data_IF_591668727806
#
_entry.id   IF_591668727806
#
_cell.length_a   1.000
_cell.length_b   1.000
_cell.length_c   1.000
_cell.angle_alpha   90.00
_cell.angle_beta   90.00
_cell.angle_gamma   90.00
#
_symmetry.space_group_name_H-M   'P 1'
#
loop_
_entity.id
_entity.type
_entity.pdbx_description
1 polymer ?
#
# COMPACT_ATOMS: atom_id res chain seq x y z
N UNK A 1 51.59 30.62 -22.35
CA UNK A 1 49.89 30.31 -22.14
C UNK A 1 49.75 29.10 -22.35
N UNK A 2 50.24 27.80 -21.26
CA UNK A 2 50.17 26.82 -21.16
C UNK A 2 48.62 25.74 -21.03
N UNK A 3 47.76 25.80 -21.44
CA UNK A 3 46.26 25.46 -21.18
C UNK A 3 46.09 23.71 -21.38
N UNK A 4 46.06 23.55 -19.82
CA UNK A 4 45.74 22.01 -19.65
C UNK A 4 44.91 21.82 -19.81
N UNK A 5 44.43 20.91 -21.01
CA UNK A 5 43.15 20.02 -21.40
C UNK A 5 43.07 18.69 -20.12
N UNK A 6 42.12 19.20 -18.90
CA UNK A 6 41.56 18.10 -18.18
C UNK A 6 40.82 16.86 -18.76
N UNK A 7 41.51 16.07 -19.48
CA UNK A 7 40.35 14.78 -19.94
C UNK A 7 39.65 14.17 -18.67
N UNK A 8 38.31 14.18 -18.77
CA UNK A 8 37.80 13.42 -17.64
C UNK A 8 36.80 12.60 -18.00
N UNK A 9 37.67 11.16 -17.45
CA UNK A 9 37.28 9.83 -17.85
C UNK A 9 35.78 9.27 -17.11
N UNK A 10 35.10 9.33 -17.71
CA UNK A 10 33.51 9.04 -17.78
C UNK A 10 33.85 7.46 -17.14
N UNK A 11 34.05 7.53 -16.03
CA UNK A 11 33.59 5.90 -15.14
C UNK A 11 32.04 5.61 -15.69
N UNK A 12 32.05 4.26 -16.30
CA UNK A 12 30.44 3.47 -16.66
C UNK A 12 29.91 3.59 -15.08
N UNK A 13 29.07 4.43 -14.48
CA UNK A 13 28.01 4.04 -13.68
C UNK A 13 27.97 2.26 -14.06
N UNK A 14 28.38 1.25 -13.31
CA UNK A 14 27.83 0.02 -13.04
C UNK A 14 26.14 0.28 -12.65
N UNK A 15 25.15 0.09 -13.49
CA UNK A 15 23.77 -0.41 -13.34
C UNK A 15 23.48 -1.71 -13.04
N UNK A 16 24.02 -1.83 -11.73
CA UNK A 16 23.45 -3.24 -11.27
C UNK A 16 22.32 -3.77 -10.72
N UNK A 17 21.49 -4.25 -12.26
CA UNK A 17 20.33 -4.65 -12.30
C UNK A 17 20.24 -5.83 -11.93
N UNK A 18 20.27 -6.28 -10.48
CA UNK A 18 20.34 -7.36 -9.34
C UNK A 18 19.34 -7.06 -7.95
N UNK A 19 17.90 -6.88 -8.73
CA UNK A 19 16.88 -6.40 -8.01
C UNK A 19 16.74 -7.51 -6.88
N UNK A 20 17.12 -8.29 -6.11
CA UNK A 20 17.16 -9.40 -5.11
C UNK A 20 17.59 -8.98 -3.71
N UNK A 21 16.14 -7.71 -3.11
CA UNK A 21 16.60 -7.49 -1.87
C UNK A 21 16.10 -8.67 -0.94
N UNK A 22 16.73 -9.19 -0.28
CA UNK A 22 16.50 -10.26 0.35
C UNK A 22 15.31 -9.94 1.64
N UNK A 23 14.47 -10.64 1.64
CA UNK A 23 13.62 -10.24 2.88
C UNK A 23 14.42 -10.61 4.40
N UNK A 24 14.25 -10.32 5.65
CA UNK A 24 14.86 -11.07 7.04
C UNK A 24 15.01 -12.04 7.14
N UNK A 25 14.24 -13.08 6.74
CA UNK A 25 14.56 -14.33 7.05
C UNK A 25 15.80 -15.28 6.21
N UNK A 26 15.62 -14.20 4.73
CA UNK A 26 16.56 -15.02 3.70
C UNK A 26 18.16 -14.59 3.68
N UNK A 27 18.07 -13.66 5.67
CA UNK A 27 19.62 -13.32 5.88
C UNK A 27 19.55 -13.89 7.55
N UNK A 28 19.11 -15.01 7.98
CA UNK A 28 18.93 -15.22 9.04
C UNK A 28 18.56 -14.26 9.99
N UNK A 29 17.61 -13.46 9.56
CA UNK A 29 16.97 -12.72 11.01
C UNK A 29 15.45 -13.59 11.01
N UNK A 30 15.24 -14.12 12.48
CA UNK A 30 14.41 -14.65 12.16
C UNK A 30 13.38 -14.40 13.53
N UNK A 31 12.26 -13.71 13.22
CA UNK A 31 11.38 -13.30 14.36
C UNK A 31 10.34 -14.19 14.82
N UNK A 32 9.84 -13.99 15.94
CA UNK A 32 9.25 -15.71 16.80
C UNK A 32 9.31 -16.98 16.40
N UNK A 33 8.70 -17.88 16.67
CA UNK A 33 9.27 -18.91 17.25
C UNK A 33 8.07 -20.05 15.84
N UNK A 34 7.20 -19.51 15.29
CA UNK A 34 6.15 -20.30 14.45
C UNK A 34 6.91 -20.15 13.26
N UNK A 35 7.20 -21.60 12.11
CA UNK A 35 6.96 -21.51 10.96
C UNK A 35 6.32 -20.60 10.00
N UNK A 36 6.56 -19.91 9.21
CA UNK A 36 6.21 -19.11 7.96
C UNK A 36 5.15 -20.20 7.37
N UNK A 37 4.31 -19.09 6.55
CA UNK A 37 3.44 -20.13 5.65
C UNK A 37 3.92 -19.82 3.97
N UNK A 38 3.90 -20.51 3.26
CA UNK A 38 4.57 -20.87 2.23
C UNK A 38 5.18 -19.51 1.86
N UNK A 39 4.61 -18.73 1.17
CA UNK A 39 5.12 -17.55 0.73
C UNK A 39 5.41 -15.99 1.85
N UNK A 40 5.25 -16.38 3.35
CA UNK A 40 5.67 -15.82 4.13
C UNK A 40 4.67 -14.14 3.80
N UNK A 41 3.51 -14.51 3.61
CA UNK A 41 2.29 -13.17 3.37
C UNK A 41 1.69 -13.53 3.49
N UNK A 42 0.59 -12.42 3.88
CA UNK A 42 -0.60 -12.57 4.33
C UNK A 42 -1.46 -13.24 3.16
N UNK A 43 -1.05 -13.35 1.86
CA UNK A 43 -2.03 -13.90 0.66
C UNK A 43 -1.86 -15.48 1.27
N UNK A 44 -0.92 -16.15 2.06
CA UNK A 44 -0.86 -17.52 2.71
C UNK A 44 -2.26 -17.72 3.38
N UNK A 45 -3.29 -16.83 3.95
CA UNK A 45 -4.93 -17.00 4.31
C UNK A 45 -5.60 -17.38 2.82
N UNK A 46 -5.98 -18.49 2.71
CA UNK A 46 -6.89 -19.13 1.40
C UNK A 46 -8.11 -17.73 1.10
N UNK A 47 -7.91 -17.57 0.16
CA UNK A 47 -8.71 -16.62 -0.27
C UNK A 47 -8.70 -14.92 -0.35
N UNK A 48 -7.34 -14.44 0.27
CA UNK A 48 -7.02 -13.06 0.81
C UNK A 48 -6.01 -13.12 -0.44
N UNK A 49 -6.13 -11.38 -0.63
CA UNK A 49 -6.11 -10.75 -2.03
C UNK A 49 -5.41 -9.77 -2.14
N UNK A 50 -3.82 -9.43 -2.12
CA UNK A 50 -3.44 -7.70 -2.36
C UNK A 50 -3.32 -7.23 -4.06
N UNK A 51 -3.32 -6.48 -4.42
CA UNK A 51 -3.13 -5.24 -4.80
C UNK A 51 -2.45 -4.18 -4.94
N UNK A 52 -1.69 -3.64 -5.67
CA UNK A 52 -1.17 -2.41 -5.46
C UNK A 52 -1.36 -1.55 -6.58
N UNK A 53 -1.12 -0.08 -6.29
CA UNK A 53 -0.93 0.93 -7.47
C UNK A 53 0.16 1.76 -6.66
N UNK A 54 1.80 2.32 -7.67
CA UNK A 54 2.71 2.91 -7.07
C UNK A 54 2.35 4.06 -7.91
N UNK A 55 2.40 5.32 -7.71
CA UNK A 55 3.32 6.30 -7.69
C UNK A 55 4.00 7.25 -7.83
N UNK A 56 5.02 6.83 -8.78
CA UNK A 56 6.35 7.22 -8.42
C UNK A 56 6.99 7.90 -9.82
N UNK A 57 6.23 9.27 -9.72
CA UNK A 57 6.31 10.69 -10.60
C UNK A 57 7.43 11.70 -10.61
N UNK A 58 8.06 12.58 -11.65
CA UNK A 58 8.31 13.53 -11.37
C UNK A 58 9.38 13.42 -10.18
N UNK A 59 9.99 14.61 -9.40
CA UNK A 59 10.71 14.29 -7.95
C UNK A 59 10.21 14.45 -6.86
N UNK A 60 8.76 14.96 -6.41
CA UNK A 60 7.96 15.04 -5.52
C UNK A 60 6.52 13.96 -5.56
N UNK A 61 6.10 13.35 -6.43
CA UNK A 61 4.92 11.95 -6.19
C UNK A 61 5.40 11.22 -5.98
N UNK A 62 5.33 10.43 -4.35
CA UNK A 62 5.73 9.18 -4.18
C UNK A 62 4.96 8.79 -2.96
N UNK A 63 3.55 8.03 -3.54
CA UNK A 63 2.42 7.54 -3.11
C UNK A 63 1.94 6.74 -3.67
N UNK A 64 1.09 6.30 -3.11
CA UNK A 64 0.07 4.80 -3.98
C UNK A 64 -1.21 4.78 -3.10
N UNK A 65 -1.83 3.05 -3.58
CA UNK A 65 -3.15 2.37 -3.34
C UNK A 65 -2.61 1.19 -2.80
N UNK A 66 -2.76 0.33 -1.42
CA UNK A 66 -2.70 -0.73 -1.26
C UNK A 66 -4.06 -1.59 -1.27
N UNK A 67 -4.67 -2.06 -1.54
CA UNK A 67 -5.81 -2.96 -1.96
C UNK A 67 -6.13 -4.34 -1.25
N UNK A 68 -6.14 -4.60 -0.07
CA UNK A 68 -6.24 -5.95 0.68
C UNK A 68 -8.14 -6.67 0.99
N UNK A 69 -7.77 -7.49 -0.19
CA UNK A 69 -9.32 -8.02 0.15
C UNK A 69 -9.15 -9.54 0.37
N UNK A 70 -10.42 -9.76 1.40
CA UNK A 70 -10.68 -10.66 2.76
C UNK A 70 -11.18 -11.84 1.73
N UNK A 71 -11.76 -11.80 0.73
CA UNK A 71 -11.84 -12.85 -0.41
C UNK A 71 -12.09 -12.20 -1.74
N UNK A 72 -12.59 -12.81 -2.97
CA UNK A 72 -12.60 -12.44 -4.19
C UNK A 72 -13.67 -11.92 -4.41
N UNK A 73 -14.84 -12.60 -3.66
CA UNK A 73 -16.56 -12.48 -3.37
C UNK A 73 -16.91 -11.17 -3.27
N UNK A 74 -18.31 -10.66 -3.42
CA UNK A 74 -18.70 -9.45 -2.90
C UNK A 74 -18.92 -9.29 -1.24
N UNK A 75 -17.93 -8.80 -0.86
CA UNK A 75 -17.80 -8.77 0.84
C UNK A 75 -19.18 -7.48 1.50
N UNK A 76 -19.82 -6.93 0.24
CA UNK A 76 -20.94 -6.47 1.36
C UNK A 76 -22.21 -6.97 1.84
N UNK A 77 -22.25 -8.94 0.78
CA UNK A 77 -23.22 -9.76 0.62
C UNK A 77 -22.86 -10.79 1.33
N UNK A 78 -20.99 -10.74 2.11
CA UNK A 78 -20.33 -11.79 2.31
C UNK A 78 -19.39 -11.22 3.05
N UNK A 79 -19.84 -10.81 4.76
CA UNK A 79 -18.99 -10.24 5.38
C UNK A 79 -17.78 -11.24 5.88
N UNK A 80 -16.74 -10.74 6.66
CA UNK A 80 -15.36 -11.43 7.01
C UNK A 80 -15.40 -10.59 8.89
N UNK A 81 -15.80 -11.62 9.74
CA UNK A 81 -15.08 -10.82 10.81
C UNK A 81 -14.08 -10.17 11.44
N UNK A 82 -14.32 -9.38 11.73
CA UNK A 82 -12.88 -8.09 11.76
C UNK A 82 -13.28 -7.18 13.38
N UNK A 83 -11.85 -6.65 13.75
CA UNK A 83 -11.44 -6.38 15.23
C UNK A 83 -10.68 -4.61 14.52
N UNK A 84 -10.66 -3.69 15.39
CA UNK A 84 -10.18 -2.69 15.02
C UNK A 84 -9.60 -2.58 16.81
N UNK A 85 -7.69 -2.59 16.53
CA UNK A 85 -7.71 -1.83 18.60
C UNK A 85 -6.48 -0.98 17.99
N UNK A 86 -6.84 0.32 18.90
CA UNK A 86 -5.61 1.80 18.78
C UNK A 86 -5.01 1.79 19.61
N UNK A 87 -3.93 1.72 19.36
CA UNK A 87 -2.48 2.02 19.74
C UNK A 87 -2.12 3.80 20.39
N UNK A 88 -2.33 4.07 19.41
CA UNK A 88 -1.94 5.45 19.27
C UNK A 88 -2.78 5.81 17.93
N UNK A 89 -3.99 7.06 18.53
CA UNK A 89 -5.03 7.50 17.33
C UNK A 89 -4.65 8.35 16.30
N UNK A 90 -2.94 8.99 16.76
CA UNK A 90 -2.74 10.01 15.50
C UNK A 90 -3.00 9.50 14.28
N UNK A 91 -4.04 9.50 13.23
CA UNK A 91 -4.22 9.02 12.25
C UNK A 91 -5.95 8.62 11.84
N UNK A 92 -5.41 7.85 10.92
CA UNK A 92 -6.97 8.58 9.74
C UNK A 92 -7.64 7.33 9.56
N UNK A 93 -8.11 6.28 10.43
CA UNK A 93 -8.77 5.61 10.12
C UNK A 93 -10.21 5.58 9.77
N UNK A 94 -10.87 5.34 8.36
CA UNK A 94 -12.17 5.28 7.99
C UNK A 94 -12.95 3.80 8.09
N UNK A 95 -14.03 4.12 8.52
CA UNK A 95 -15.14 2.88 9.10
C UNK A 95 -14.72 1.80 10.32
N UNK A 96 -13.51 2.58 10.77
CA UNK A 96 -13.21 1.63 12.42
C UNK A 96 -14.62 1.93 13.57
N UNK A 97 -15.48 2.60 13.58
CA UNK A 97 -16.20 2.81 14.41
C UNK A 97 -17.61 1.37 14.09
N UNK A 98 -17.75 1.57 12.85
CA UNK A 98 -18.67 0.55 12.57
C UNK A 98 -18.16 -1.44 12.41
N UNK A 99 -16.87 -1.18 12.15
CA UNK A 99 -16.17 -2.54 12.65
C UNK A 99 -16.01 -2.67 14.21
N UNK A 100 -16.00 -1.54 15.20
CA UNK A 100 -16.20 -1.47 16.58
C UNK A 100 -17.42 -1.97 16.95
N UNK A 101 -18.58 -1.67 16.10
CA UNK A 101 -19.97 -1.76 16.42
C UNK A 101 -20.26 -3.02 15.99
N UNK A 102 -20.01 -3.64 15.18
CA UNK A 102 -20.54 -4.78 14.48
C UNK A 102 -20.02 -6.02 14.22
N UNK A 103 -18.20 -5.58 14.38
CA UNK A 103 -17.54 -6.82 14.18
C UNK A 103 -17.26 -7.93 12.97
N UNK A 104 -17.36 -6.71 11.78
CA UNK A 104 -17.42 -7.10 10.66
C UNK A 104 -16.68 -6.00 9.70
N UNK A 105 -15.79 -6.83 8.64
CA UNK A 105 -16.05 -6.00 7.74
C UNK A 105 -16.97 -5.87 6.13
N UNK A 106 -17.07 -5.04 4.99
CA UNK A 106 -17.67 -5.26 4.52
C UNK A 106 -17.46 -4.85 3.17
N UNK A 107 -16.49 -4.19 3.25
CA UNK A 107 -15.42 -3.97 1.87
C UNK A 107 -13.75 -4.50 1.77
N UNK A 108 -13.29 -4.28 0.66
CA UNK A 108 -12.15 -4.10 0.93
C UNK A 108 -11.46 -3.43 1.31
N UNK A 109 -10.28 -3.57 2.43
CA UNK A 109 -9.02 -2.55 3.29
C UNK A 109 -8.45 -1.90 2.20
N UNK A 110 -8.77 -0.52 2.15
CA UNK A 110 -7.77 -0.04 1.54
C UNK A 110 -6.58 1.05 2.57
N UNK A 111 -5.26 1.11 1.92
CA UNK A 111 -4.40 1.68 2.57
C UNK A 111 -3.79 2.82 1.38
N UNK A 112 -3.65 4.03 2.19
CA UNK A 112 -2.70 4.90 1.21
C UNK A 112 -1.99 6.36 1.86
N UNK A 113 -1.62 7.53 1.68
CA UNK A 113 -1.19 8.26 2.32
C UNK A 113 -2.47 9.08 2.83
N UNK A 114 -1.87 9.88 4.08
CA UNK A 114 -2.88 11.09 5.12
C UNK A 114 -3.85 11.40 4.41
N UNK A 115 -3.74 12.42 3.52
CA UNK A 115 -4.38 13.07 2.48
C UNK A 115 -5.29 12.87 1.39
N UNK A 116 -5.01 11.83 1.05
CA UNK A 116 -5.85 10.70 0.51
C UNK A 116 -6.50 9.87 1.03
N UNK A 117 -6.99 9.94 2.43
CA UNK A 117 -8.04 8.91 2.60
C UNK A 117 -9.16 9.15 2.48
N UNK A 118 -9.79 10.35 2.20
CA UNK A 118 -11.50 10.87 1.47
C UNK A 118 -11.15 10.37 0.20
N UNK A 119 -10.63 10.48 -0.71
CA UNK A 119 -10.37 9.72 -2.65
C UNK A 119 -10.37 9.07 -2.57
N UNK A 120 -9.68 8.15 -1.63
CA UNK A 120 -10.07 6.78 -1.17
C UNK A 120 -10.93 5.92 -0.78
N UNK A 121 -11.41 6.54 0.26
CA UNK A 121 -13.21 6.25 0.23
C UNK A 121 -14.00 6.64 -0.59
N UNK A 122 -13.98 8.01 -0.85
CA UNK A 122 -15.09 8.23 -2.38
C UNK A 122 -15.12 6.76 -3.48
N UNK A 123 -14.04 6.58 -3.99
CA UNK A 123 -13.46 5.81 -5.24
C UNK A 123 -14.08 4.19 -4.43
N UNK A 124 -13.75 3.91 -3.32
CA UNK A 124 -13.93 2.77 -2.57
C UNK A 124 -15.71 2.80 -2.67
N UNK A 125 -16.31 3.58 -2.46
CA UNK A 125 -17.69 3.34 -2.65
C UNK A 125 -18.35 3.73 -3.85
N UNK A 126 -18.20 3.79 -4.85
CA UNK A 126 -18.15 3.83 -5.91
C UNK A 126 -18.03 2.51 -6.67
N UNK A 127 -16.77 1.81 -6.02
CA UNK A 127 -16.55 0.45 -6.14
C UNK A 127 -17.57 -0.50 -5.72
N UNK A 128 -18.06 -0.32 -4.89
CA UNK A 128 -19.01 -0.90 -3.84
C UNK A 128 -19.95 -0.95 -4.23
N UNK A 129 -20.96 0.20 -4.65
CA UNK A 129 -21.79 0.25 -5.31
C UNK A 129 -22.23 -0.31 -6.64
N UNK A 130 -21.00 0.00 -7.50
CA UNK A 130 -21.44 -0.87 -8.46
C UNK A 130 -21.13 -2.32 -9.06
N UNK A 131 -21.08 -3.22 -7.77
CA UNK A 131 -20.63 -4.37 -7.94
C UNK A 131 -22.30 -4.80 -8.26
N UNK A 132 -22.29 -6.36 -8.78
CA UNK A 132 -23.65 -7.02 -9.08
C UNK A 132 -23.75 -7.75 -8.01
N UNK A 133 -25.19 -6.97 -7.86
CA UNK A 133 -25.83 -7.68 -6.57
C UNK A 133 -26.08 -6.44 -5.18
N UNK A 134 -25.53 -5.40 -5.76
CA UNK A 134 -25.54 -4.26 -4.72
C UNK A 134 -26.35 -2.97 -5.01
N UNK A 135 -27.75 -3.34 -6.01
CA UNK A 135 -28.37 -2.15 -6.60
C UNK A 135 -29.38 -1.62 -5.66
N UNK A 136 -29.71 -2.63 -4.31
CA UNK A 136 -30.39 -1.99 -3.52
C UNK A 136 -30.04 -1.18 -2.26
N UNK A 137 -28.22 -1.43 -2.76
CA UNK A 137 -27.13 -1.39 -0.80
C UNK A 137 -27.58 0.45 -1.21
N UNK A 138 -27.82 0.53 0.41
CA UNK A 138 -28.02 2.06 0.90
C UNK A 138 -27.01 2.99 1.22
N UNK A 139 -25.67 2.13 1.66
CA UNK A 139 -24.94 2.33 2.47
C UNK A 139 -23.63 1.92 2.57
N UNK A 140 -22.56 1.93 2.47
CA UNK A 140 -21.51 1.28 2.74
C UNK A 140 -20.67 1.62 3.56
N UNK A 141 -20.13 0.49 4.66
CA UNK A 141 -18.41 1.23 5.61
C UNK A 141 -17.45 0.82 4.42
N UNK A 142 -16.95 2.19 4.01
CA UNK A 142 -15.90 2.04 3.12
C UNK A 142 -14.35 2.19 4.48
N UNK A 143 -13.54 0.65 4.55
CA UNK A 143 -12.75 0.83 5.87
C UNK A 143 -11.27 1.31 4.52
N UNK A 144 -10.67 2.29 5.02
CA UNK A 144 -9.50 2.85 4.79
C UNK A 144 -8.62 3.68 5.73
N UNK A 145 -7.39 3.47 6.03
CA UNK A 145 -6.11 3.10 7.25
C UNK A 145 -4.80 3.96 5.67
N UNK A 146 -4.19 4.71 6.83
CA UNK A 146 -2.99 5.40 6.21
C UNK A 146 -1.89 5.33 7.03
N UNK A 147 -1.05 5.67 6.17
CA UNK A 147 0.24 6.84 6.88
C UNK A 147 0.45 7.82 6.20
N UNK A 148 1.51 8.88 7.07
CA UNK A 148 2.20 10.13 6.75
C UNK A 148 3.15 9.84 5.49
N UNK A 149 2.85 10.42 4.42
CA UNK A 149 4.13 10.21 3.25
C UNK A 149 4.53 11.48 2.93
N UNK A 150 4.45 12.49 3.78
CA UNK A 150 4.88 13.88 3.41
C UNK A 150 6.15 14.14 3.61
N UNK A 151 7.25 13.27 3.71
CA UNK A 151 8.73 13.82 3.87
C UNK A 151 9.07 13.81 2.31
N UNK A 152 8.38 12.21 1.30
CA UNK A 152 9.20 12.22 -0.10
C UNK A 152 7.84 12.32 -1.22
N UNK A 153 6.98 12.62 -0.39
CA UNK A 153 5.66 13.06 -1.60
C UNK A 153 4.92 14.37 -1.01
N UNK A 154 4.22 15.04 -2.35
CA UNK A 154 3.87 15.71 -2.13
C UNK A 154 2.20 15.80 -1.16
N UNK A 155 2.01 15.71 -0.47
CA UNK A 155 0.48 14.91 0.19
C UNK A 155 -0.41 16.18 0.23
N UNK A 156 0.25 17.33 -0.34
CA UNK A 156 -0.90 18.38 -0.29
C UNK A 156 -1.90 18.35 -1.72
N UNK A 157 -0.88 17.87 -2.89
CA UNK A 157 -1.10 17.62 -3.91
C UNK A 157 -2.19 16.75 -4.25
N UNK A 158 -2.15 15.67 -3.04
CA UNK A 158 -3.11 14.52 -2.87
C UNK A 158 -3.33 13.89 -4.12
N UNK A 159 -1.84 13.61 -4.74
CA UNK A 159 -2.27 12.78 -6.43
C UNK A 159 -2.89 11.88 -6.72
N UNK A 160 -3.59 10.61 -5.28
CA UNK A 160 -4.36 9.60 -5.51
C UNK A 160 -6.01 9.59 -6.06
N UNK A 161 -5.99 9.26 -6.91
CA UNK A 161 -7.65 9.94 -7.67
C UNK A 161 -8.02 7.97 -8.02
N UNK A 162 -9.17 7.86 -8.26
CA UNK A 162 -10.15 6.73 -8.44
C UNK A 162 -9.66 5.72 -9.69
N UNK A 163 -9.22 6.17 -10.62
CA UNK A 163 -8.51 5.52 -11.58
C UNK A 163 -6.97 4.30 -10.94
N UNK A 164 -6.65 5.11 -9.99
CA UNK A 164 -5.46 4.48 -9.24
C UNK A 164 -6.32 3.57 -8.25
N UNK A 165 -7.14 3.73 -7.82
CA UNK A 165 -7.56 3.11 -6.79
C UNK A 165 -8.45 1.49 -7.33
N UNK A 166 -9.02 2.07 -8.51
CA UNK A 166 -9.69 0.99 -9.37
C UNK A 166 -8.84 -0.29 -9.74
N UNK A 167 -7.37 0.43 -9.77
CA UNK A 167 -6.42 -0.27 -10.93
C UNK A 167 -5.60 -1.48 -9.55
N UNK A 168 -5.51 -0.76 -8.39
CA UNK A 168 -5.32 -1.54 -7.26
C UNK A 168 -6.13 -2.74 -6.88
N UNK A 169 -7.68 -2.27 -6.92
CA UNK A 169 -8.09 -3.38 -6.57
C UNK A 169 -8.38 -4.36 -7.61
N UNK A 170 -8.12 -4.16 -9.02
CA UNK A 170 -8.38 -4.97 -10.27
C UNK A 170 -7.03 -5.53 -10.37
N UNK A 171 -6.16 -5.32 -9.46
CA UNK A 171 -4.71 -6.10 -9.88
C UNK A 171 -4.33 -7.02 -8.79
N UNK A 172 -5.96 -7.08 -7.77
CA UNK A 172 -5.37 -7.61 -6.43
C UNK A 172 -5.43 -8.90 -6.96
N UNK A 173 -4.18 -10.02 -6.14
CA UNK A 173 -4.05 -11.71 -6.78
C UNK A 173 -3.71 -12.25 -5.44
N UNK A 174 -4.02 -13.69 -5.55
CA UNK A 174 -3.37 -14.29 -4.50
C UNK A 174 -1.62 -14.74 -4.91
N UNK A 175 -0.86 -15.06 -3.83
CA UNK A 175 0.34 -15.57 -4.36
C UNK A 175 1.53 -14.67 -3.96
N UNK A 176 2.82 -14.58 -4.01
CA UNK A 176 3.71 -13.15 -3.40
C UNK A 176 2.80 -11.74 -3.60
N UNK A 177 3.59 -11.02 -2.38
CA UNK A 177 3.10 -9.73 -2.29
C UNK A 177 4.15 -8.99 -2.88
N UNK A 178 4.77 -7.99 -3.36
CA UNK A 178 5.22 -6.93 -3.56
C UNK A 178 5.83 -5.97 -2.43
N UNK A 179 6.74 -6.18 -1.97
CA UNK A 179 7.22 -5.39 -0.36
C UNK A 179 8.17 -4.06 -0.88
N UNK A 180 8.15 -3.12 0.32
CA UNK A 180 9.06 -2.17 -0.32
C UNK A 180 8.18 -0.86 -0.23
N UNK A 181 8.74 -0.26 -1.79
CA UNK A 181 8.72 1.04 -1.89
C UNK A 181 7.31 1.22 -3.42
N UNK A 182 5.73 0.64 -2.61
CA UNK A 182 5.24 -0.01 -3.73
C UNK A 182 3.74 0.58 -3.13
N UNK A 183 2.68 0.61 -3.87
CA UNK A 183 1.79 0.71 -3.42
C UNK A 183 1.20 2.50 -2.27
N UNK A 184 0.51 1.56 -1.03
CA UNK A 184 0.71 3.03 0.00
C UNK A 184 1.82 3.09 0.46
N UNK A 185 2.87 2.06 0.39
CA UNK A 185 4.35 2.12 1.36
C UNK A 185 5.33 3.10 0.29
N UNK A 186 4.87 3.47 -0.91
CA UNK A 186 5.56 4.39 -1.72
C UNK A 186 6.58 5.52 -1.43
N UNK A 187 6.08 6.38 -0.36
CA UNK A 187 7.12 7.52 0.29
C UNK A 187 6.80 7.46 1.42
N UNK A 188 6.51 6.33 2.34
CA UNK A 188 6.49 5.88 3.80
C UNK A 188 8.01 6.12 4.20
N UNK A 189 8.03 6.09 5.75
CA UNK A 189 9.41 6.17 6.03
C UNK A 189 9.38 5.09 7.72
N UNK A 190 10.40 5.08 7.67
CA UNK A 190 10.33 4.33 9.10
C UNK A 190 11.30 3.83 9.79
N UNK A 191 12.07 4.19 10.96
CA UNK A 191 13.16 4.04 11.80
C UNK A 191 14.09 5.18 10.83
N UNK A 192 13.54 6.71 10.67
CA UNK A 192 14.30 7.78 9.55
C UNK A 192 15.14 6.85 8.28
N UNK A 193 14.36 6.14 7.69
CA UNK A 193 14.74 5.15 6.44
C UNK A 193 13.65 5.45 5.80
N UNK A 194 13.55 5.56 4.21
CA UNK A 194 12.57 4.60 3.80
C UNK A 194 11.98 3.88 4.32
N UNK A 195 10.99 3.62 4.54
CA UNK A 195 10.17 1.92 4.72
C UNK A 195 10.83 1.10 3.90
N UNK A 196 10.61 1.23 2.86
CA UNK A 196 10.92 0.99 1.58
C UNK A 196 12.43 1.37 1.54
N UNK A 197 13.84 0.68 1.56
CA UNK A 197 15.17 1.47 1.62
C UNK A 197 15.11 2.34 -0.01
N UNK A 198 15.33 3.50 -0.35
CA UNK A 198 16.32 3.86 -1.15
C UNK A 198 17.07 5.16 -0.90
N UNK A 199 18.80 5.01 -1.12
CA UNK A 199 19.53 5.55 -0.38
C UNK A 199 19.71 7.16 -0.25
N UNK A 200 19.75 7.35 0.96
CA UNK A 200 20.10 9.08 0.81
C UNK A 200 21.40 9.05 -0.26
N UNK A 201 20.86 9.96 -1.33
CA UNK A 201 22.21 10.60 -2.13
C UNK A 201 22.01 12.33 -1.39
N UNK A 202 23.12 12.39 -1.11
CA UNK A 202 23.57 13.59 -0.37
C UNK A 202 23.44 14.87 -1.26
#
# INVERSE_FOLDING_TARGET
MLASVLACVHAPALANDNDNRPRARDIGLISGVLPPGKLNAITDVNGVLVGQTTLNKGDNIRTGVTAILPHAGNLFKEKVAAAVHVGNGFGKLMGSTQISELGEIETPILLTGTLNVPRVADALLDWMLALPGNEDVRSVNAVVGETNDGQLNDLRGRHVGQEHVFAALKSASTGPVEEGAVGAGTGTEASDSRAASARHRG
#
